data_IF_830444513908
#
_entry.id   IF_830444513908
#
_cell.length_a   1.000
_cell.length_b   1.000
_cell.length_c   1.000
_cell.angle_alpha   90.00
_cell.angle_beta   90.00
_cell.angle_gamma   90.00
#
_symmetry.space_group_name_H-M   'P 1'
#
loop_
_entity.id
_entity.type
_entity.pdbx_description
1 polymer ?
#
# COMPACT_ATOMS: atom_id res chain seq x y z
N UNK A 1 -14.73 25.14 4.90
CA UNK A 1 -13.45 24.15 3.90
C UNK A 1 -12.47 23.92 4.71
N UNK A 2 -12.18 22.24 4.51
CA UNK A 2 -11.20 22.19 5.38
C UNK A 2 -9.79 22.47 4.84
N UNK A 3 -8.58 22.52 5.16
CA UNK A 3 -7.37 22.60 5.04
C UNK A 3 -6.85 21.50 4.08
N UNK A 4 -5.54 22.14 3.44
CA UNK A 4 -4.88 20.91 2.32
C UNK A 4 -3.94 20.47 3.31
N UNK A 5 -4.14 18.87 3.76
CA UNK A 5 -2.96 18.13 3.97
C UNK A 5 -2.44 17.77 2.89
N UNK A 6 -0.82 18.49 3.66
CA UNK A 6 0.53 17.76 2.44
C UNK A 6 0.73 16.15 3.41
N UNK A 7 1.09 15.14 2.41
CA UNK A 7 1.92 13.85 2.84
C UNK A 7 2.54 13.51 3.61
N UNK A 8 2.64 13.98 5.16
CA UNK A 8 3.62 13.56 6.20
C UNK A 8 4.90 13.13 5.93
N UNK A 9 4.76 11.67 5.03
CA UNK A 9 6.16 11.05 5.06
C UNK A 9 7.03 10.99 3.77
N UNK A 10 7.86 10.57 3.12
CA UNK A 10 8.41 10.75 1.96
C UNK A 10 8.55 9.26 1.59
N UNK A 11 8.27 9.14 -0.13
CA UNK A 11 8.06 7.67 -0.65
C UNK A 11 8.67 6.71 0.38
N UNK A 12 8.99 5.74 0.78
CA UNK A 12 10.05 4.48 0.52
C UNK A 12 10.24 3.73 -0.45
N UNK A 13 11.29 3.86 -0.88
CA UNK A 13 11.37 3.34 -2.35
C UNK A 13 12.71 2.21 -2.26
N UNK A 14 12.96 1.42 -1.90
CA UNK A 14 14.35 1.01 -1.94
C UNK A 14 14.46 0.44 -3.30
N UNK A 15 15.64 0.79 -3.70
CA UNK A 15 16.23 0.40 -5.24
C UNK A 15 16.29 -0.91 -6.27
N UNK A 16 15.82 -1.97 -5.31
CA UNK A 16 15.50 -3.46 -5.81
C UNK A 16 14.05 -3.74 -5.29
N UNK A 17 13.11 -3.05 -5.11
CA UNK A 17 11.88 -3.06 -4.84
C UNK A 17 11.14 -3.75 -6.41
N UNK A 18 10.88 -4.97 -6.16
CA UNK A 18 9.84 -5.78 -6.48
C UNK A 18 8.43 -5.24 -6.77
N UNK A 19 8.00 -4.47 -5.76
CA UNK A 19 6.34 -4.67 -5.29
C UNK A 19 6.39 -3.10 -5.01
N UNK A 20 5.54 -2.25 -5.63
CA UNK A 20 5.21 -0.99 -5.11
C UNK A 20 3.81 -0.68 -4.28
N UNK A 21 3.66 -0.73 -2.99
CA UNK A 21 2.13 -0.82 -2.66
C UNK A 21 1.34 0.41 -2.63
N UNK A 22 0.43 1.57 -2.93
CA UNK A 22 -0.17 2.44 -2.52
C UNK A 22 -1.25 2.07 -1.98
N UNK A 23 -1.48 2.59 -0.97
CA UNK A 23 -3.27 3.26 -0.55
C UNK A 23 -3.12 4.72 -0.93
N UNK A 24 -4.50 5.21 -0.29
CA UNK A 24 -4.92 6.41 -0.90
C UNK A 24 -4.35 7.76 -0.10
N UNK A 25 -4.48 7.71 1.10
CA UNK A 25 -3.57 8.70 2.27
C UNK A 25 -3.60 8.02 3.60
N UNK A 26 -2.82 8.48 4.35
CA UNK A 26 -2.63 7.83 5.52
C UNK A 26 -4.30 8.50 6.41
N UNK A 27 -4.25 7.81 7.39
CA UNK A 27 -5.29 8.57 8.51
C UNK A 27 -4.96 9.50 9.05
N UNK A 28 -5.93 10.26 9.94
CA UNK A 28 -5.43 11.35 10.82
C UNK A 28 -4.44 11.57 11.84
N UNK A 29 -3.37 12.41 12.04
CA UNK A 29 -1.92 12.01 12.78
C UNK A 29 -2.18 11.31 14.43
N UNK A 30 -3.50 11.84 14.64
CA UNK A 30 -3.84 11.23 15.83
C UNK A 30 -3.99 9.77 16.12
N UNK A 31 -4.20 9.38 14.97
CA UNK A 31 -4.40 7.69 15.09
C UNK A 31 -3.02 6.89 14.87
N UNK A 32 -1.99 7.92 14.27
CA UNK A 32 -0.48 6.75 14.39
C UNK A 32 -0.19 6.61 15.53
N UNK A 33 0.65 5.28 15.62
CA UNK A 33 1.61 4.47 16.60
C UNK A 33 2.55 5.05 16.46
N UNK A 34 3.03 5.10 15.15
CA UNK A 34 4.80 5.44 14.77
C UNK A 34 4.98 5.72 13.36
N UNK A 35 5.87 6.46 13.19
CA UNK A 35 5.71 7.40 11.94
C UNK A 35 6.80 6.69 10.46
N UNK A 36 5.43 5.98 10.01
CA UNK A 36 5.68 5.22 8.99
C UNK A 36 4.34 4.91 8.33
N UNK A 37 4.32 3.85 7.21
CA UNK A 37 2.86 3.73 6.58
C UNK A 37 2.40 2.76 7.59
N UNK A 38 0.74 2.77 6.88
CA UNK A 38 -0.48 2.07 7.79
C UNK A 38 0.59 2.24 9.54
N UNK A 39 0.21 3.34 9.94
CA UNK A 39 0.18 3.97 11.41
C UNK A 39 -0.46 3.43 12.45
N UNK A 40 -1.66 3.30 11.86
CA UNK A 40 -2.94 3.11 12.97
C UNK A 40 -2.62 1.66 13.71
N UNK A 41 -2.90 1.72 15.00
CA UNK A 41 -2.24 0.05 15.55
C UNK A 41 -3.46 -0.79 15.09
N UNK A 42 -4.67 -0.25 14.78
CA UNK A 42 -5.83 -1.30 14.14
C UNK A 42 -5.72 -1.57 12.99
N UNK A 43 -4.88 -1.22 12.24
CA UNK A 43 -4.65 -1.74 10.98
C UNK A 43 -3.74 -2.78 10.91
N UNK A 44 -4.27 -3.98 10.04
CA UNK A 44 -3.48 -5.23 10.27
C UNK A 44 -2.64 -5.43 9.14
N UNK A 45 -1.93 -3.75 8.35
CA UNK A 45 -0.97 -4.74 7.52
C UNK A 45 0.51 -5.32 7.70
N UNK A 46 1.07 -4.72 8.85
CA UNK A 46 2.22 -5.31 9.50
C UNK A 46 1.85 -6.63 10.07
N UNK A 47 0.71 -6.87 10.69
CA UNK A 47 0.63 -8.31 11.45
C UNK A 47 0.25 -9.20 10.19
N UNK A 48 -0.20 -8.65 9.22
CA UNK A 48 -0.44 -9.61 7.28
C UNK A 48 0.99 -9.77 7.09
N UNK A 49 1.52 -8.80 7.01
CA UNK A 49 3.09 -9.33 5.99
C UNK A 49 3.55 -9.95 6.96
N UNK A 50 3.97 -9.82 8.90
CA UNK A 50 4.16 -10.60 9.33
C UNK A 50 4.02 -12.50 9.29
N UNK A 51 2.38 -12.78 9.39
CA UNK A 51 2.33 -13.85 9.00
C UNK A 51 2.41 -14.82 7.54
N UNK A 52 2.95 -13.50 6.54
CA UNK A 52 3.02 -14.02 5.42
C UNK A 52 4.27 -14.57 5.46
N UNK A 53 5.12 -13.98 6.04
CA UNK A 53 7.18 -14.17 5.55
C UNK A 53 6.99 -15.14 6.70
N UNK A 54 6.56 -14.63 8.30
CA UNK A 54 7.62 -15.51 8.98
C UNK A 54 6.56 -16.36 9.63
N UNK A 55 5.48 -16.60 9.26
CA UNK A 55 4.71 -17.13 10.32
C UNK A 55 4.04 -16.63 11.35
N UNK A 56 4.16 -15.83 11.83
CA UNK A 56 3.79 -14.60 12.99
C UNK A 56 3.47 -13.40 12.94
N UNK A 57 2.23 -13.26 13.01
CA UNK A 57 1.28 -11.59 13.00
C UNK A 57 1.95 -11.01 14.19
N UNK A 58 2.56 -11.61 14.63
CA UNK A 58 3.19 -10.82 15.94
C UNK A 58 4.85 -10.00 15.63
N UNK A 59 5.24 -10.70 14.44
CA UNK A 59 6.52 -10.34 14.17
C UNK A 59 6.95 -8.98 14.17
N UNK A 60 6.29 -8.06 14.21
CA UNK A 60 6.47 -6.47 14.39
C UNK A 60 6.26 -5.79 14.87
N UNK A 61 5.59 -6.50 15.72
CA UNK A 61 4.41 -6.13 16.93
C UNK A 61 5.16 -5.59 18.40
N UNK A 62 4.75 -5.04 18.83
CA UNK A 62 5.51 -4.52 20.64
C UNK A 62 3.96 -4.11 20.73
N UNK A 63 3.65 -5.16 22.04
CA UNK A 63 2.12 -4.93 22.40
C UNK A 63 2.20 -4.10 23.75
N UNK A 64 3.21 -4.62 24.66
CA UNK A 64 3.59 -3.32 25.79
C UNK A 64 3.50 -1.91 25.33
N UNK A 65 3.89 -1.43 24.05
CA UNK A 65 3.88 -0.31 24.24
C UNK A 65 2.99 0.30 23.07
N UNK A 66 2.33 -0.85 22.21
CA UNK A 66 0.90 -1.03 21.02
C UNK A 66 1.86 0.14 20.00
N UNK A 67 2.62 -0.58 19.84
CA UNK A 67 3.19 0.10 18.75
C UNK A 67 3.68 -0.90 17.54
N UNK A 68 4.28 -0.62 15.97
CA UNK A 68 5.01 -1.76 15.40
C UNK A 68 6.50 -1.26 16.17
N UNK A 69 7.43 -2.67 15.45
CA UNK A 69 8.77 -2.12 15.30
C UNK A 69 8.97 -1.80 14.16
N UNK A 70 9.88 -0.13 14.08
CA UNK A 70 9.92 -0.14 13.00
C UNK A 70 11.04 -0.28 12.41
N UNK A 71 12.16 -0.09 12.99
CA UNK A 71 13.22 -0.57 12.49
C UNK A 71 13.41 -1.93 12.02
N UNK A 72 13.07 -2.60 12.66
CA UNK A 72 12.60 -3.99 11.99
C UNK A 72 11.58 -4.70 10.60
N UNK A 73 10.75 -3.56 10.34
CA UNK A 73 9.83 -3.27 9.33
C UNK A 73 10.60 -2.77 7.85
N UNK A 74 11.53 -1.70 8.39
CA UNK A 74 12.24 -0.83 7.43
C UNK A 74 13.37 -2.04 6.92
N UNK A 75 13.88 -2.53 7.92
CA UNK A 75 14.85 -3.66 7.67
C UNK A 75 14.48 -4.85 6.95
N UNK A 76 13.22 -5.36 6.71
CA UNK A 76 12.48 -6.30 6.28
C UNK A 76 12.31 -5.90 4.56
N UNK A 77 11.53 -4.83 4.76
CA UNK A 77 11.12 -4.04 3.39
C UNK A 77 12.33 -3.74 2.47
N UNK A 78 13.52 -3.20 3.10
CA UNK A 78 14.32 -3.33 2.16
C UNK A 78 15.41 -4.66 1.40
N UNK A 79 15.41 -5.38 2.64
CA UNK A 79 15.78 -6.89 2.37
C UNK A 79 14.84 -7.59 0.96
N UNK A 80 13.04 -7.38 1.28
CA UNK A 80 12.62 -8.29 0.32
C UNK A 80 12.36 -7.42 -1.24
N UNK A 81 12.71 -5.87 -0.82
CA UNK A 81 11.98 -5.19 -1.94
C UNK A 81 10.76 -4.82 -2.38
N UNK A 82 10.43 -4.21 -1.37
CA UNK A 82 9.16 -3.64 -1.34
C UNK A 82 9.26 -1.81 -1.04
N UNK A 83 8.25 -1.47 -1.82
CA UNK A 83 8.25 0.24 -1.47
C UNK A 83 6.86 0.64 -1.59
N UNK A 84 6.63 1.75 -0.55
CA UNK A 84 5.24 2.03 -0.09
C UNK A 84 5.19 3.76 -0.50
N UNK A 85 4.01 4.27 -0.78
CA UNK A 85 3.62 5.23 -0.98
C UNK A 85 1.87 5.22 -0.60
N UNK A 86 1.52 6.43 -1.01
CA UNK A 86 -0.01 6.90 -1.13
C UNK A 86 -0.41 7.04 -2.96
N UNK A 87 -1.93 6.76 -3.31
CA UNK A 87 -1.84 7.60 -4.43
C UNK A 87 -1.98 9.22 -4.68
N UNK A 88 -2.42 9.89 -3.22
CA UNK A 88 -2.56 10.97 -3.32
C UNK A 88 -1.16 11.39 -2.47
N UNK A 89 -0.57 12.64 -2.78
CA UNK A 89 0.37 13.65 -1.91
C UNK A 89 -0.09 14.79 -1.11
N UNK A 90 -1.17 15.06 -1.64
CA UNK A 90 -2.22 16.24 -0.96
C UNK A 90 -3.57 16.11 -1.30
N UNK A 91 -4.40 16.39 0.16
CA UNK A 91 -5.76 15.94 0.25
C UNK A 91 -6.12 16.92 0.92
N UNK A 92 -7.94 17.14 0.93
CA UNK A 92 -9.09 17.98 1.80
C UNK A 92 -9.83 16.69 2.60
N UNK A 93 -10.04 16.57 3.72
CA UNK A 93 -10.69 15.67 4.35
C UNK A 93 -11.75 16.24 4.81
N UNK A 94 -13.10 15.60 4.09
CA UNK A 94 -13.85 16.21 4.05
C UNK A 94 -14.75 15.67 5.04
N UNK A 95 -15.64 16.36 6.05
CA UNK A 95 -16.46 16.20 7.28
C UNK A 95 -15.76 15.70 8.36
N UNK A 96 -14.05 15.66 8.56
CA UNK A 96 -13.28 15.80 8.97
C UNK A 96 -13.53 13.90 9.33
N UNK A 97 -13.62 13.49 8.38
CA UNK A 97 -13.41 11.91 8.82
C UNK A 97 -12.19 11.28 8.14
N UNK A 98 -11.69 9.82 8.27
CA UNK A 98 -10.67 8.88 7.96
C UNK A 98 -11.30 8.31 6.72
N UNK A 99 -12.42 8.00 6.52
CA UNK A 99 -12.59 7.02 5.24
C UNK A 99 -12.26 7.73 4.33
N UNK A 100 -11.77 7.17 3.16
CA UNK A 100 -11.25 7.30 1.84
C UNK A 100 -12.29 7.78 1.19
N UNK A 101 -13.82 7.85 1.05
CA UNK A 101 -14.93 8.20 0.64
C UNK A 101 -15.05 10.21 1.30
N UNK A 102 -14.33 9.78 2.01
CA UNK A 102 -14.61 11.65 2.90
C UNK A 102 -13.12 12.23 2.46
N UNK A 103 -12.27 11.91 1.49
CA UNK A 103 -11.06 12.76 0.65
C UNK A 103 -11.56 13.35 -0.07
N UNK A 104 -10.99 14.40 -0.44
CA UNK A 104 -10.78 15.00 -2.37
C UNK A 104 -9.25 15.50 -2.24
N UNK A 105 -8.91 14.82 -3.42
CA UNK A 105 -7.78 14.32 -3.68
C UNK A 105 -7.34 15.95 -4.11
N UNK A 106 -6.36 16.69 -3.96
CA UNK A 106 -5.89 18.18 -4.13
C UNK A 106 -4.76 17.96 -5.01
N UNK A 107 -3.75 17.12 -4.77
CA UNK A 107 -2.60 16.50 -5.83
C UNK A 107 -1.78 15.31 -5.55
N UNK A 108 -2.68 14.62 -6.86
CA UNK A 108 -2.63 13.41 -7.25
C UNK A 108 -0.49 12.98 -7.07
N UNK A 109 -0.51 11.90 -6.75
CA UNK A 109 0.59 11.38 -6.51
C UNK A 109 1.45 11.12 -8.10
N UNK A 110 2.54 11.58 -8.53
CA UNK A 110 3.13 11.14 -9.65
C UNK A 110 3.59 9.70 -9.52
N UNK A 111 2.94 9.00 -10.55
CA UNK A 111 2.95 7.99 -9.99
C UNK A 111 4.45 6.85 -10.90
N UNK A 112 4.58 7.74 -11.89
CA UNK A 112 5.12 7.22 -12.75
C UNK A 112 7.09 7.74 -12.48
N UNK A 113 6.97 8.76 -11.60
CA UNK A 113 8.13 9.15 -10.74
C UNK A 113 8.59 8.00 -9.95
N UNK A 114 7.90 7.60 -8.76
CA UNK A 114 7.98 6.16 -8.02
C UNK A 114 8.39 5.49 -8.44
N UNK A 115 7.91 5.14 -10.30
CA UNK A 115 8.55 3.87 -11.09
C UNK A 115 9.71 4.23 -11.65
N UNK A 116 10.16 5.24 -11.48
CA UNK A 116 11.80 5.50 -12.31
C UNK A 116 12.58 5.16 -11.11
N UNK A 117 12.59 5.28 -10.20
CA UNK A 117 13.18 5.08 -8.61
C UNK A 117 13.22 3.81 -8.50
N UNK A 118 12.17 2.69 -8.96
CA UNK A 118 12.14 1.68 -8.78
C UNK A 118 11.95 0.49 -10.16
N UNK A 119 13.23 0.30 -10.93
CA UNK A 119 13.17 0.22 -12.13
C UNK A 119 13.22 -1.61 -12.26
N UNK A 120 13.08 -2.40 -11.51
CA UNK A 120 12.98 -3.43 -11.78
C UNK A 120 11.53 -3.83 -10.81
N UNK A 121 10.08 -2.94 -10.59
CA UNK A 121 9.28 -3.28 -10.19
C UNK A 121 8.37 -3.96 -11.07
N UNK A 122 7.75 -5.07 -10.61
CA UNK A 122 6.99 -5.60 -11.14
C UNK A 122 5.75 -6.06 -11.07
N UNK A 123 5.22 -5.17 -10.06
CA UNK A 123 3.78 -4.44 -9.52
C UNK A 123 3.49 -3.46 -8.98
N UNK A 124 2.52 -2.74 -9.20
CA UNK A 124 1.98 -1.86 -8.18
C UNK A 124 0.77 -2.65 -7.44
N UNK A 125 0.55 -2.53 -6.16
CA UNK A 125 -0.44 -3.17 -5.43
C UNK A 125 -0.92 -2.34 -4.30
N UNK A 126 -2.63 -2.08 -4.97
CA UNK A 126 -3.09 -1.43 -4.48
C UNK A 126 -4.09 -1.65 -3.54
N UNK A 127 -4.01 -1.26 -1.91
CA UNK A 127 -4.92 -1.80 -1.23
C UNK A 127 -5.94 -0.74 -0.82
N UNK A 128 -7.52 -1.13 -1.04
CA UNK A 128 -8.36 -0.30 -1.40
C UNK A 128 -8.92 0.10 -2.54
N UNK A 129 -10.34 0.14 -2.39
CA UNK A 129 -11.18 0.54 -3.91
C UNK A 129 -10.71 1.69 -4.50
N UNK A 130 -10.72 2.92 -3.47
CA UNK A 130 -10.07 4.06 -4.16
C UNK A 130 -8.27 4.47 -4.96
N UNK A 131 -7.58 3.57 -4.27
CA UNK A 131 -6.67 3.15 -4.42
C UNK A 131 -6.39 3.06 -6.40
N UNK A 132 -7.26 1.68 -6.08
CA UNK A 132 -7.28 0.93 -7.11
C UNK A 132 -8.16 1.98 -8.16
N UNK A 133 -9.45 2.20 -8.44
CA UNK A 133 -10.08 3.21 -9.16
C UNK A 133 -8.88 4.09 -9.79
N UNK A 134 -8.12 4.84 -8.46
CA UNK A 134 -7.22 5.79 -8.88
C UNK A 134 -6.25 5.33 -10.49
N UNK A 135 -5.52 4.59 -10.15
CA UNK A 135 -4.79 3.43 -11.12
C UNK A 135 -5.30 3.48 -12.20
N UNK A 136 -6.39 2.90 -11.98
CA UNK A 136 -7.19 2.34 -13.61
C UNK A 136 -7.74 3.43 -14.19
N UNK A 137 -7.98 4.79 -13.55
CA UNK A 137 -8.43 5.66 -14.73
C UNK A 137 -6.89 6.38 -14.83
N UNK A 138 -6.03 6.40 -14.22
CA UNK A 138 -4.24 6.82 -14.74
C UNK A 138 -4.27 6.15 -16.03
N UNK A 139 -4.57 4.73 -16.21
CA UNK A 139 -3.84 3.94 -16.87
C UNK A 139 -4.63 3.42 -17.93
N UNK A 140 -5.62 3.93 -17.67
CA UNK A 140 -6.82 3.34 -18.67
C UNK A 140 -7.71 2.08 -18.87
N UNK A 141 -7.15 1.56 -17.65
CA UNK A 141 -7.76 0.18 -17.62
C UNK A 141 -9.43 0.18 -17.25
N UNK A 142 -10.44 -0.57 -18.23
CA UNK A 142 -11.11 0.01 -17.95
C UNK A 142 -12.22 -0.64 -16.72
N UNK A 143 -12.19 -1.95 -16.85
CA UNK A 143 -12.45 -3.05 -16.01
C UNK A 143 -11.36 -3.12 -14.57
N UNK A 144 -12.01 -2.80 -13.46
CA UNK A 144 -10.94 -2.35 -11.95
C UNK A 144 -11.24 -4.22 -11.56
N UNK A 145 -9.78 -4.54 -11.56
CA UNK A 145 -9.44 -5.82 -11.09
C UNK A 145 -10.77 -6.20 -9.74
N UNK A 146 -11.17 -7.88 -9.66
CA UNK A 146 -11.83 -7.73 -7.86
C UNK A 146 -10.60 -7.98 -7.21
N UNK A 147 -11.24 -8.00 -5.69
CA UNK A 147 -10.13 -7.92 -5.00
C UNK A 147 -9.46 -9.35 -4.87
N UNK A 148 -7.91 -9.30 -4.88
CA UNK A 148 -7.01 -10.57 -5.00
C UNK A 148 -7.01 -11.01 -6.38
N UNK A 149 -7.43 -10.36 -7.02
CA UNK A 149 -7.46 -10.19 -8.57
C UNK A 149 -6.13 -8.87 -9.40
N UNK A 150 -5.78 -9.39 -10.22
CA UNK A 150 -4.82 -8.43 -11.41
C UNK A 150 -5.28 -8.29 -12.37
N UNK A 151 -4.85 -7.10 -12.87
CA UNK A 151 -4.95 -7.07 -14.46
C UNK A 151 -3.49 -6.67 -14.92
N UNK A 152 -2.83 -6.72 -16.20
CA UNK A 152 -1.93 -6.35 -16.95
C UNK A 152 -1.53 -4.78 -17.14
N UNK A 153 -0.93 -3.95 -16.45
CA UNK A 153 -1.11 -2.10 -17.28
C UNK A 153 -0.72 -2.09 -18.37
N UNK A 154 -1.40 -1.75 -19.33
CA UNK A 154 -1.23 -1.59 -20.89
C UNK A 154 -0.23 -0.36 -21.07
N UNK A 155 1.05 -1.16 -21.96
CA UNK A 155 1.91 -0.58 -22.55
C UNK A 155 3.02 0.02 -21.03
N UNK A 156 3.00 -0.43 -20.14
CA UNK A 156 3.98 -0.24 -19.09
C UNK A 156 4.83 -1.50 -18.72
N UNK A 157 5.71 -1.31 -18.87
CA UNK A 157 6.94 -2.28 -18.70
C UNK A 157 8.13 -2.17 -17.69
N UNK A 158 8.63 -2.74 -16.81
CA UNK A 158 9.34 -2.46 -16.43
C UNK A 158 11.26 -3.13 -16.73
N UNK A 159 12.28 -2.35 -16.43
CA UNK A 159 13.64 -2.23 -17.04
C UNK A 159 13.91 -3.16 -17.77
N UNK A 160 13.23 -4.77 -16.68
CA UNK A 160 13.77 -6.31 -17.49
C UNK A 160 13.02 -6.40 -18.45
N UNK A 161 12.13 -5.61 -18.88
CA UNK A 161 10.76 -6.51 -20.45
C UNK A 161 9.54 -6.48 -19.90
N UNK A 162 9.18 -6.94 -18.37
CA UNK A 162 8.28 -7.38 -18.25
C UNK A 162 6.72 -6.29 -17.57
N UNK A 163 5.94 -6.77 -18.58
CA UNK A 163 4.43 -5.81 -18.19
C UNK A 163 4.52 -5.58 -16.84
N UNK A 164 4.29 -4.19 -16.65
CA UNK A 164 3.85 -4.32 -14.87
C UNK A 164 2.23 -4.31 -14.47
N UNK A 165 1.83 -4.83 -13.78
CA UNK A 165 0.92 -5.74 -13.11
C UNK A 165 0.14 -4.99 -12.54
N UNK A 166 -1.27 -4.77 -12.59
CA UNK A 166 -1.87 -3.99 -11.32
C UNK A 166 -2.89 -5.07 -9.98
N UNK A 167 -2.58 -5.38 -8.64
CA UNK A 167 -2.71 -5.73 -8.12
C UNK A 167 -3.72 -5.54 -7.46
N UNK A 168 -4.99 -6.08 -7.18
CA UNK A 168 -5.78 -5.45 -5.90
C UNK A 168 -5.79 -6.35 -4.83
N UNK A 169 -5.50 -5.85 -3.62
CA UNK A 169 -5.34 -6.65 -1.98
C UNK A 169 -6.49 -5.42 -1.81
N UNK A 170 -7.04 -7.06 -0.46
CA UNK A 170 -8.10 -6.46 0.49
C UNK A 170 -7.61 -4.84 1.23
N UNK A 171 -8.31 -3.93 1.77
CA UNK A 171 -7.88 -3.26 2.50
C UNK A 171 -7.47 -4.05 4.01
N UNK A 172 -6.56 -3.32 4.74
CA UNK A 172 -6.12 -4.15 5.65
C UNK A 172 -6.23 -3.36 7.17
N UNK A 173 -7.43 -2.27 7.17
CA UNK A 173 -8.10 -1.80 7.86
C UNK A 173 -8.97 -2.89 8.85
N UNK A 174 -9.22 -2.87 9.85
CA UNK A 174 -10.11 -3.62 10.42
C UNK A 174 -11.70 -2.96 10.03
N UNK A 175 -11.50 -1.69 9.81
CA UNK A 175 -13.48 -1.37 9.48
C UNK A 175 -13.77 -2.12 8.27
N UNK A 176 -12.65 -2.89 7.02
CA UNK A 176 -12.89 -3.69 6.05
C UNK A 176 -13.82 -5.09 6.34
N UNK A 177 -14.87 -5.30 5.97
CA UNK A 177 -15.65 -6.74 6.50
C UNK A 177 -14.76 -7.80 6.09
N UNK A 178 -13.62 -8.09 6.39
CA UNK A 178 -13.15 -9.26 5.65
C UNK A 178 -12.02 -10.15 6.66
N UNK A 179 -12.46 -11.15 6.86
CA UNK A 179 -11.73 -11.99 8.00
C UNK A 179 -10.02 -11.58 7.91
N UNK A 180 -9.17 -11.78 8.93
CA UNK A 180 -7.86 -11.47 8.89
C UNK A 180 -6.61 -12.74 8.03
N UNK A 181 -7.11 -13.94 8.31
CA UNK A 181 -7.24 -15.11 7.45
C UNK A 181 -7.28 -14.78 5.92
N UNK A 182 -7.93 -14.50 5.45
CA UNK A 182 -8.67 -14.03 3.96
C UNK A 182 -7.40 -13.21 3.49
N UNK A 183 -7.24 -12.17 4.31
CA UNK A 183 -6.05 -11.02 4.09
C UNK A 183 -5.05 -11.78 3.76
N UNK A 184 -4.51 -12.08 4.75
CA UNK A 184 -3.30 -12.74 4.55
C UNK A 184 -3.68 -13.91 3.36
N UNK A 185 -4.08 -14.70 3.09
CA UNK A 185 -4.37 -15.50 1.81
C UNK A 185 -4.12 -14.58 0.58
N UNK A 186 -5.05 -13.45 0.83
CA UNK A 186 -5.37 -12.76 -0.51
C UNK A 186 -3.00 -11.93 -0.91
N UNK A 187 -2.58 -11.93 0.05
CA UNK A 187 -1.18 -10.87 0.47
C UNK A 187 -0.52 -12.50 -0.56
N UNK A 188 -0.59 -13.41 0.33
CA UNK A 188 0.76 -14.85 -0.09
C UNK A 188 0.40 -15.14 -1.74
N UNK A 189 -1.15 -15.09 -1.89
CA UNK A 189 -1.50 -15.60 -3.39
C UNK A 189 -0.30 -13.99 -4.40
N UNK A 190 -0.92 -13.38 -3.69
CA UNK A 190 0.24 -11.51 -5.03
C UNK A 190 1.68 -11.88 -4.88
N UNK A 191 2.57 -12.20 -3.08
CA UNK A 191 3.98 -12.65 -3.29
C UNK A 191 4.00 -13.59 -3.55
N UNK A 192 3.26 -14.59 -3.83
CA UNK A 192 3.70 -15.73 -4.12
C UNK A 192 4.11 -15.48 -6.04
N UNK A 193 3.06 -15.06 -6.46
CA UNK A 193 3.04 -14.59 -7.99
C UNK A 193 4.21 -13.73 -8.11
N UNK A 194 4.32 -12.93 -7.20
CA UNK A 194 5.51 -11.41 -7.85
C UNK A 194 7.06 -12.27 -7.72
N UNK A 195 7.46 -13.28 -6.65
CA UNK A 195 8.58 -14.03 -6.93
C UNK A 195 9.19 -13.71 -5.49
N UNK A 196 8.39 -12.91 -4.47
CA UNK A 196 8.62 -12.62 -3.45
C UNK A 196 8.77 -13.79 -1.99
N UNK A 197 8.52 -14.88 -2.31
CA UNK A 197 8.00 -16.01 -1.74
C UNK A 197 8.13 -16.95 -2.74
#
# INVERSE_FOLDING_TARGET
TSDVEWHPLKPFLPENAKVLFLGSFPPQRKRWCMDFFYPNWINDHWRIEGEVFFGDKNRFVDESSKTFLLDDIVSFLSNKGIALFDTATAVRRLQNNASDKFLEVVVPTNIDSLLASVPHCRAIVTTGEKATATLCEKYGIKEMPKVGAYVGIPERFNADGEQLLLYRLPSSSRAYPLAFAKKVEAYRKMFLAVGLI
#
